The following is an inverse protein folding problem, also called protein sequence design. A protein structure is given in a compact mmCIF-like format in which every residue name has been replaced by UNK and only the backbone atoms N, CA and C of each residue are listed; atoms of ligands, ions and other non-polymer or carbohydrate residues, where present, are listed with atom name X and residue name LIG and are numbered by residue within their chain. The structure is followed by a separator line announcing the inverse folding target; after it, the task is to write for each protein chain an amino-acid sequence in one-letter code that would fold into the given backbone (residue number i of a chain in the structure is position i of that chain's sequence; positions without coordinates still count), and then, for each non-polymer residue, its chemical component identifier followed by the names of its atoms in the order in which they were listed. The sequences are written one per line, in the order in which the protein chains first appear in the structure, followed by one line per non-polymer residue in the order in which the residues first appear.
data_IF_537280174295
#
_entry.id   IF_537280174295
#
_cell.length_a   1.000
_cell.length_b   1.000
_cell.length_c   1.000
_cell.angle_alpha   90.00
_cell.angle_beta   90.00
_cell.angle_gamma   90.00
#
_symmetry.space_group_name_H-M   'P 1'
#
loop_
_entity.id
_entity.type
_entity.pdbx_description
1 polymer ?
#
# COMPACT_ATOMS: atom_id res chain seq x y z
N UNK A 1 -28.29 12.71 -36.12
CA UNK A 1 -28.64 12.17 -34.28
C UNK A 1 -29.42 13.36 -34.01
N UNK A 2 -31.05 13.65 -33.87
CA UNK A 2 -31.62 14.62 -33.35
C UNK A 2 -30.91 15.44 -32.03
N UNK A 3 -30.78 16.19 -31.97
CA UNK A 3 -30.24 16.81 -30.45
C UNK A 3 -31.13 16.98 -29.95
N UNK A 4 -31.44 16.39 -28.57
CA UNK A 4 -32.70 16.37 -28.20
C UNK A 4 -32.31 17.35 -26.27
N UNK A 5 -31.29 17.44 -26.30
CA UNK A 5 -31.02 18.73 -25.24
C UNK A 5 -29.58 19.95 -26.18
N UNK A 6 -30.30 21.16 -26.08
CA UNK A 6 -29.62 22.18 -26.51
C UNK A 6 -28.91 22.99 -25.45
N UNK A 7 -27.84 22.70 -25.32
CA UNK A 7 -26.56 23.38 -24.04
C UNK A 7 -26.29 24.80 -25.14
N UNK A 8 -26.34 25.36 -24.38
CA UNK A 8 -25.86 27.26 -24.56
C UNK A 8 -24.43 27.33 -24.89
N UNK A 9 -24.62 27.99 -25.79
CA UNK A 9 -23.17 28.68 -26.24
C UNK A 9 -22.24 29.06 -24.88
N UNK A 10 -21.35 28.47 -24.85
CA UNK A 10 -20.19 29.08 -24.38
C UNK A 10 -20.16 30.89 -23.88
N UNK A 11 -19.56 31.05 -23.09
CA UNK A 11 -19.18 32.47 -23.27
C UNK A 11 -17.86 32.22 -23.61
N UNK A 12 -16.94 33.79 -24.10
CA UNK A 12 -15.83 33.72 -24.25
C UNK A 12 -14.48 33.50 -22.87
N UNK A 13 -15.08 33.39 -21.79
CA UNK A 13 -13.94 33.51 -20.97
C UNK A 13 -14.10 31.77 -20.65
N UNK A 14 -15.50 30.97 -20.77
CA UNK A 14 -16.21 29.50 -20.56
C UNK A 14 -14.98 28.66 -22.03
N UNK A 15 -14.46 29.35 -23.25
CA UNK A 15 -13.89 29.07 -24.26
C UNK A 15 -12.97 28.83 -23.83
N UNK A 16 -11.89 29.86 -23.76
CA UNK A 16 -10.83 30.00 -23.05
C UNK A 16 -10.77 29.08 -21.84
N UNK A 17 -11.38 28.78 -21.21
CA UNK A 17 -11.27 28.01 -20.13
C UNK A 17 -11.43 25.94 -20.25
N UNK A 18 -12.14 26.12 -21.49
CA UNK A 18 -12.31 24.54 -22.10
C UNK A 18 -10.98 24.14 -22.89
N UNK A 19 -10.11 25.29 -23.15
CA UNK A 19 -8.98 25.17 -24.36
C UNK A 19 -7.76 24.84 -23.26
N UNK A 20 -7.85 24.30 -21.97
CA UNK A 20 -6.82 24.73 -21.07
C UNK A 20 -7.50 23.21 -20.45
N UNK A 21 -8.23 23.34 -19.88
CA UNK A 21 -8.86 22.06 -18.61
C UNK A 21 -8.22 20.23 -18.93
N UNK A 22 -8.99 19.98 -20.32
CA UNK A 22 -8.22 18.62 -20.16
C UNK A 22 -6.88 18.12 -20.19
N UNK A 23 -5.92 19.30 -20.69
CA UNK A 23 -4.79 18.81 -21.01
C UNK A 23 -4.17 19.40 -19.34
N UNK A 24 -4.42 20.10 -18.70
CA UNK A 24 -4.37 20.70 -16.93
C UNK A 24 -4.43 19.00 -16.03
N UNK A 25 -5.92 18.82 -16.33
CA UNK A 25 -6.62 17.45 -15.68
C UNK A 25 -5.70 16.57 -15.75
N UNK A 26 -5.16 16.35 -16.97
CA UNK A 26 -4.25 14.53 -17.91
C UNK A 26 -2.78 14.75 -17.11
N UNK A 27 -1.93 16.17 -16.42
CA UNK A 27 -0.46 16.33 -16.09
C UNK A 27 -0.40 15.74 -14.63
N UNK A 28 -1.83 16.08 -13.52
CA UNK A 28 -1.30 16.16 -11.78
C UNK A 28 -2.17 15.06 -11.42
N UNK A 29 -3.05 14.59 -11.88
CA UNK A 29 -4.33 13.60 -10.73
C UNK A 29 -4.31 12.56 -10.62
N UNK A 30 -3.81 11.91 -11.88
CA UNK A 30 -4.04 10.78 -11.84
C UNK A 30 -2.36 9.97 -11.81
N UNK A 31 -3.24 8.87 -10.88
CA UNK A 31 -1.40 8.41 -10.11
C UNK A 31 -1.79 6.73 -11.14
N UNK A 32 -1.68 6.22 -12.36
CA UNK A 32 -1.10 5.23 -13.33
C UNK A 32 -0.61 4.26 -12.39
N UNK A 33 0.79 4.65 -12.05
CA UNK A 33 1.82 3.64 -11.49
C UNK A 33 0.95 2.73 -9.82
N UNK A 34 -0.05 3.86 -9.08
CA UNK A 34 -0.55 3.13 -8.39
C UNK A 34 -1.36 2.21 -8.73
N UNK A 35 -2.05 3.00 -9.80
CA UNK A 35 -3.55 2.03 -10.73
C UNK A 35 -2.85 0.45 -10.72
N UNK A 36 -1.97 0.33 -11.85
CA UNK A 36 -1.25 -0.59 -12.32
C UNK A 36 -0.79 -1.56 -11.53
N UNK A 37 0.01 -1.07 -10.29
CA UNK A 37 -0.10 -1.81 -8.94
C UNK A 37 -1.02 -2.79 -8.18
N UNK A 38 -1.61 -1.68 -8.27
CA UNK A 38 -2.99 -2.70 -7.69
C UNK A 38 -3.86 -3.72 -8.50
N UNK A 39 -3.32 -3.19 -9.82
CA UNK A 39 -4.18 -4.68 -11.09
C UNK A 39 -3.36 -5.45 -10.42
N UNK A 40 -2.45 -5.00 -10.70
CA UNK A 40 -0.89 -6.40 -10.71
C UNK A 40 -1.10 -7.27 -9.56
N UNK A 41 -1.25 -6.47 -7.76
CA UNK A 41 -1.73 -7.01 -6.86
C UNK A 41 -2.48 -7.62 -7.03
N UNK A 42 -3.67 -7.36 -6.98
CA UNK A 42 -5.31 -7.64 -6.12
C UNK A 42 -5.76 -8.60 -7.83
N UNK A 43 -5.56 -7.94 -9.19
CA UNK A 43 -6.12 -8.56 -10.12
C UNK A 43 -7.19 -7.69 -10.33
N UNK A 44 -7.78 -6.74 -9.87
CA UNK A 44 -8.67 -5.67 -9.47
C UNK A 44 -7.79 -4.54 -10.09
N UNK A 45 -8.98 -3.27 -10.87
CA UNK A 45 -9.01 -2.18 -10.80
C UNK A 45 -9.97 -1.72 -11.71
N UNK A 46 -11.21 -0.49 -10.97
CA UNK A 46 -11.96 0.15 -11.54
C UNK A 46 -11.98 -0.22 -13.24
N UNK A 47 -12.62 -0.53 -13.81
CA UNK A 47 -12.64 -0.68 -15.90
C UNK A 47 -13.22 0.46 -16.12
N UNK A 48 -13.93 1.34 -15.89
CA UNK A 48 -14.45 2.80 -16.09
C UNK A 48 -12.90 3.79 -15.80
N UNK A 49 -12.02 3.77 -14.86
CA UNK A 49 -11.29 4.32 -14.67
C UNK A 49 -9.83 4.39 -15.07
N UNK A 50 -9.25 4.57 -16.22
CA UNK A 50 -7.92 4.66 -17.21
C UNK A 50 -8.13 5.99 -17.93
N UNK A 51 -8.29 6.76 -17.96
CA UNK A 51 -7.63 8.18 -18.02
C UNK A 51 -5.78 8.10 -17.71
N UNK A 52 -5.20 7.82 -19.24
CA UNK A 52 -3.52 7.99 -19.36
C UNK A 52 -3.02 9.75 -19.73
N UNK A 53 -2.28 10.10 -18.89
CA UNK A 53 -1.39 10.50 -18.65
C UNK A 53 0.10 10.39 -19.58
N UNK A 54 1.09 11.04 -19.58
CA UNK A 54 2.18 10.82 -20.28
C UNK A 54 3.40 9.64 -20.30
N UNK A 55 3.63 10.15 -18.44
CA UNK A 55 3.85 9.15 -17.41
C UNK A 55 3.61 8.06 -17.77
N UNK A 56 2.38 7.93 -17.20
CA UNK A 56 1.52 6.67 -17.49
C UNK A 56 1.33 5.82 -18.65
N UNK A 57 1.27 6.60 -20.10
CA UNK A 57 1.35 5.90 -21.10
C UNK A 57 2.91 4.98 -21.54
N UNK A 58 3.97 5.56 -21.04
CA UNK A 58 5.56 5.43 -21.02
C UNK A 58 5.64 3.97 -19.90
N UNK A 59 5.03 4.62 -18.95
CA UNK A 59 5.02 2.58 -17.77
C UNK A 59 4.13 1.77 -18.42
N UNK A 60 2.78 2.22 -18.96
CA UNK A 60 2.34 0.92 -19.62
C UNK A 60 2.62 0.45 -20.95
N UNK A 61 3.97 1.40 -21.37
CA UNK A 61 4.29 0.74 -23.02
C UNK A 61 5.29 -0.08 -23.19
N UNK A 62 6.32 0.41 -21.57
CA UNK A 62 7.52 -0.27 -21.17
C UNK A 62 7.70 -1.93 -21.50
N UNK A 63 8.97 -2.55 -21.68
CA UNK A 63 9.31 -3.38 -22.22
C UNK A 63 9.94 -3.98 -20.74
N UNK A 64 10.06 -3.12 -19.36
CA UNK A 64 10.45 -3.61 -18.50
C UNK A 64 9.37 -5.22 -18.06
N UNK A 65 10.30 -6.35 -17.59
CA UNK A 65 9.57 -7.31 -17.12
C UNK A 65 8.48 -7.70 -16.25
N UNK A 66 7.70 -7.92 -15.95
CA UNK A 66 6.32 -8.02 -15.05
C UNK A 66 6.02 -9.22 -14.08
N UNK A 67 6.71 -10.28 -14.54
CA UNK A 67 6.71 -11.53 -13.69
C UNK A 67 7.03 -11.24 -12.19
N UNK A 68 8.28 -11.28 -12.10
CA UNK A 68 8.84 -10.93 -10.36
C UNK A 68 8.19 -10.05 -9.52
N UNK A 69 7.98 -8.61 -9.86
CA UNK A 69 7.27 -8.04 -9.16
C UNK A 69 6.58 -7.15 -9.61
N UNK A 70 5.09 -6.62 -8.54
CA UNK A 70 4.70 -5.78 -8.74
C UNK A 70 4.75 -4.44 -9.61
N UNK A 71 5.04 -3.53 -9.96
CA UNK A 71 4.59 -2.33 -10.68
C UNK A 71 5.81 -1.42 -9.69
N UNK A 72 5.26 -1.00 -8.73
CA UNK A 72 5.98 -0.28 -7.33
C UNK A 72 7.11 -0.73 -6.78
N UNK A 73 6.97 -2.67 -7.47
CA UNK A 73 8.22 -3.12 -6.24
C UNK A 73 9.59 -3.61 -7.03
N UNK A 74 9.20 -3.40 -8.11
CA UNK A 74 10.25 -3.33 -9.20
C UNK A 74 11.36 -2.76 -8.43
N UNK A 75 12.96 -2.45 -9.12
CA UNK A 75 14.26 -2.50 -8.97
C UNK A 75 13.92 -0.74 -9.01
N UNK A 76 14.70 0.65 -8.28
CA UNK A 76 14.65 1.72 -8.46
C UNK A 76 13.34 2.33 -8.55
N UNK A 77 12.46 1.77 -7.91
CA UNK A 77 11.23 2.39 -8.24
C UNK A 77 11.11 3.14 -6.59
N UNK A 78 11.28 2.71 -5.83
CA UNK A 78 10.78 3.29 -4.06
C UNK A 78 12.18 2.92 -3.29
N UNK A 79 12.54 3.74 -2.82
CA UNK A 79 13.72 3.57 -1.34
C UNK A 79 13.63 2.00 -1.34
N UNK A 80 14.95 1.36 -1.00
CA UNK A 80 14.75 -0.24 0.05
C UNK A 80 14.35 -0.04 1.22
N UNK A 81 13.50 -0.73 1.56
CA UNK A 81 13.39 -1.39 2.92
C UNK A 81 14.02 -2.25 3.11
N UNK A 82 14.67 -2.07 4.84
CA UNK A 82 15.81 -3.34 5.31
C UNK A 82 14.57 -4.29 6.64
N UNK A 83 14.90 -5.07 6.14
CA UNK A 83 14.20 -5.94 6.98
C UNK A 83 15.40 -6.48 7.58
N UNK A 84 15.10 -6.97 9.27
CA UNK A 84 15.69 -7.83 10.00
C UNK A 84 14.84 -8.99 10.49
N UNK A 85 15.44 -10.24 10.91
CA UNK A 85 14.55 -11.45 10.99
C UNK A 85 14.87 -11.39 12.66
N UNK A 86 14.08 -11.19 13.40
CA UNK A 86 14.58 -11.15 14.50
C UNK A 86 15.36 -12.68 15.54
N UNK A 87 15.05 -13.72 14.70
CA UNK A 87 15.83 -15.06 15.21
C UNK A 87 16.75 -15.08 14.28
N UNK A 88 17.32 -15.21 13.19
CA UNK A 88 18.23 -15.48 12.77
C UNK A 88 19.55 -14.11 12.75
N UNK A 89 18.44 -13.24 12.95
CA UNK A 89 19.66 -11.77 12.55
C UNK A 89 19.96 -11.57 11.19
N UNK A 90 19.63 -12.84 10.61
CA UNK A 90 19.49 -11.81 9.03
C UNK A 90 18.62 -10.43 8.76
N UNK A 91 19.44 -9.38 7.82
CA UNK A 91 19.32 -8.70 7.59
C UNK A 91 19.13 -8.44 6.24
N UNK A 92 18.26 -7.89 5.35
CA UNK A 92 17.62 -8.23 3.52
C UNK A 92 16.39 -7.16 3.36
N UNK A 93 16.86 -7.02 2.23
CA UNK A 93 16.02 -6.18 1.43
C UNK A 93 14.44 -6.44 1.31
N UNK A 94 13.56 -5.36 1.41
CA UNK A 94 12.69 -6.36 1.50
C UNK A 94 11.84 -7.08 -0.14
N UNK A 95 10.90 -7.89 -0.80
CA UNK A 95 11.10 -8.31 -1.83
C UNK A 95 9.96 -7.47 -2.51
N UNK A 96 8.62 -6.61 -1.55
CA UNK A 96 7.49 -6.26 -1.64
C UNK A 96 7.77 -4.76 -1.34
N UNK A 97 8.44 -3.53 -1.31
CA UNK A 97 8.42 -2.52 0.05
C UNK A 97 7.34 -1.50 -0.19
N UNK A 98 7.11 -1.04 -1.90
CA UNK A 98 5.98 -0.29 -1.85
C UNK A 98 4.22 -0.80 -1.78
N UNK A 99 4.49 -2.45 -1.60
CA UNK A 99 3.11 -2.85 -1.55
C UNK A 99 2.82 -2.76 0.10
N UNK A 100 4.49 -3.31 0.60
CA UNK A 100 4.24 -2.89 2.17
C UNK A 100 3.96 -2.09 2.89
N UNK A 101 4.27 -0.38 1.77
CA UNK A 101 4.13 0.33 2.66
C UNK A 101 2.94 1.09 2.48
N UNK A 102 2.01 0.56 1.52
CA UNK A 102 0.77 0.75 0.80
C UNK A 102 -0.28 -0.10 2.23
N UNK A 103 0.07 -0.94 2.65
CA UNK A 103 -0.74 -2.13 3.52
C UNK A 103 -0.40 -1.33 5.00
N UNK A 104 0.45 -1.12 4.83
CA UNK A 104 1.07 0.25 6.54
C UNK A 104 0.31 1.24 6.47
N UNK A 105 0.16 2.29 5.52
CA UNK A 105 -0.42 3.47 5.05
C UNK A 105 -2.04 3.11 5.10
N UNK A 106 -2.57 1.98 4.99
CA UNK A 106 -3.88 1.87 4.45
C UNK A 106 -4.30 1.06 5.79
N UNK A 107 -3.46 0.41 6.81
CA UNK A 107 -3.88 -0.40 8.25
C UNK A 107 -4.34 0.45 9.00
N UNK A 108 -5.32 1.03 9.73
CA UNK A 108 -6.07 1.60 10.49
C UNK A 108 -4.95 1.47 12.20
N UNK A 109 -4.78 2.41 12.62
CA UNK A 109 -3.99 1.92 13.90
C UNK A 109 -5.58 1.85 15.10
N UNK A 110 -4.82 0.16 15.74
CA UNK A 110 -5.98 -0.44 16.05
C UNK A 110 -6.18 0.29 17.59
N UNK A 111 -4.67 0.25 17.90
CA UNK A 111 -4.56 0.61 19.57
C UNK A 111 -3.37 1.49 19.71
N UNK A 112 -3.09 2.90 19.73
CA UNK A 112 -2.25 3.32 20.75
C UNK A 112 -1.69 3.35 22.28
N UNK A 113 -0.91 2.91 22.22
CA UNK A 113 -0.21 2.48 23.94
C UNK A 113 0.61 3.86 24.01
N UNK A 114 0.01 4.98 25.27
CA UNK A 114 0.71 6.07 26.00
C UNK A 114 1.93 5.50 26.53
N UNK A 115 2.87 6.41 26.76
CA UNK A 115 4.51 6.43 27.51
C UNK A 115 4.44 7.43 28.12
N UNK A 116 4.48 7.51 29.55
CA UNK A 116 4.25 9.02 30.45
C UNK A 116 5.57 9.51 30.08
N UNK A 117 6.43 8.93 30.08
CA UNK A 117 7.80 9.59 29.63
C UNK A 117 8.34 10.21 28.66
N UNK A 118 7.19 9.62 27.69
CA UNK A 118 7.71 10.77 26.16
C UNK A 118 6.63 11.41 26.64
N UNK A 119 5.67 11.98 27.33
CA UNK A 119 4.70 13.12 27.50
C UNK A 119 5.02 14.04 28.03
N UNK A 120 5.82 13.75 29.56
CA UNK A 120 6.48 14.42 29.74
C UNK A 120 7.85 15.17 29.73
N UNK A 121 8.77 14.31 28.87
CA UNK A 121 10.18 15.25 28.60
C UNK A 121 9.86 15.87 27.15
N UNK A 122 9.74 17.18 27.63
CA UNK A 122 9.93 18.04 26.48
C UNK A 122 11.24 18.22 25.80
N UNK A 123 11.63 16.76 25.84
CA UNK A 123 13.87 16.57 25.82
C UNK A 123 14.17 17.03 23.90
N UNK A 124 14.66 17.60 24.12
CA UNK A 124 15.88 17.72 22.60
C UNK A 124 16.30 16.16 22.07
N UNK A 125 15.49 15.77 22.43
CA UNK A 125 15.66 13.63 22.04
C UNK A 125 15.08 13.63 20.86
N UNK A 126 15.69 13.02 19.72
CA UNK A 126 15.51 11.97 18.88
C UNK A 126 14.19 11.14 18.96
N UNK A 127 12.52 11.44 19.33
CA UNK A 127 11.77 10.64 19.42
C UNK A 127 11.53 9.34 18.71
N UNK A 128 11.52 8.10 19.24
CA UNK A 128 11.33 6.83 18.17
C UNK A 128 9.65 6.77 18.19
N UNK A 129 9.58 5.92 17.33
CA UNK A 129 7.97 5.21 17.03
C UNK A 129 8.28 3.59 16.53
N UNK A 130 7.84 3.04 17.22
CA UNK A 130 7.05 1.71 16.97
C UNK A 130 5.94 1.68 16.25
N UNK A 131 5.51 0.55 15.04
CA UNK A 131 4.46 0.13 14.84
C UNK A 131 4.65 -1.24 14.75
N UNK A 132 3.42 -2.30 15.75
CA UNK A 132 3.20 -3.64 15.74
C UNK A 132 2.08 -3.83 14.94
N UNK A 133 2.38 -4.57 14.21
CA UNK A 133 1.53 -5.53 13.08
C UNK A 133 1.66 -6.92 13.24
N UNK A 134 0.28 -7.17 14.02
CA UNK A 134 -0.19 -8.22 14.53
C UNK A 134 -1.21 -9.05 13.20
N UNK A 135 -0.38 -9.91 12.87
CA UNK A 135 -0.67 -10.74 11.40
C UNK A 135 -1.67 -11.86 11.90
N UNK A 136 -2.75 -11.97 11.33
CA UNK A 136 -3.29 -13.21 11.77
C UNK A 136 -4.07 -13.83 10.63
N UNK A 137 -4.24 -15.17 10.60
CA UNK A 137 -4.98 -16.03 9.28
C UNK A 137 -6.44 -15.21 9.91
N UNK A 138 -7.29 -14.99 8.78
CA UNK A 138 -8.68 -14.93 8.89
C UNK A 138 -9.34 -16.26 8.96
N UNK A 139 -10.00 -15.70 10.13
CA UNK A 139 -11.12 -17.24 10.05
C UNK A 139 -12.15 -17.50 8.43
N UNK A 140 -12.17 -18.39 8.22
CA UNK A 140 -12.60 -18.98 6.99
C UNK A 140 -13.72 -18.48 7.07
N UNK A 141 -13.90 -17.51 6.14
CA UNK A 141 -15.46 -16.64 5.87
C UNK A 141 -16.61 -17.34 5.11
N UNK A 142 -17.42 -17.29 6.11
CA UNK A 142 -18.92 -17.69 5.48
C UNK A 142 -18.94 -18.20 3.78
N UNK A 143 -19.73 -18.87 3.47
CA UNK A 143 -19.58 -19.21 1.93
C UNK A 143 -20.75 -18.65 1.54
N UNK A 144 -21.60 -17.46 2.29
CA UNK A 144 -22.32 -16.50 1.67
C UNK A 144 -21.83 -15.90 0.25
N UNK A 145 -20.70 -15.24 0.85
CA UNK A 145 -19.54 -14.22 -0.19
C UNK A 145 -19.43 -14.71 -0.92
N UNK A 146 -18.79 -15.99 -0.78
CA UNK A 146 -18.71 -16.83 -2.17
C UNK A 146 -19.70 -17.19 -3.72
N UNK A 147 -20.90 -17.30 -2.82
CA UNK A 147 -21.90 -17.46 -3.75
C UNK A 147 -22.20 -16.02 -5.07
N UNK A 148 -22.25 -14.70 -3.81
CA UNK A 148 -22.20 -13.36 -4.92
C UNK A 148 -20.93 -13.61 -5.68
N UNK A 149 -19.87 -14.14 -5.65
CA UNK A 149 -18.64 -13.55 -5.59
C UNK A 149 -18.81 -14.35 -7.42
N UNK A 150 -19.23 -14.83 -8.47
CA UNK A 150 -19.50 -15.70 -9.20
C UNK A 150 -18.46 -14.53 -10.46
N UNK A 151 -18.79 -13.44 -10.67
CA UNK A 151 -18.29 -12.18 -11.22
C UNK A 151 -16.93 -11.61 -10.40
N UNK A 152 -17.00 -11.10 -9.42
CA UNK A 152 -16.62 -10.70 -8.41
C UNK A 152 -15.31 -11.21 -7.18
N UNK A 153 -15.32 -12.49 -7.45
CA UNK A 153 -14.54 -13.22 -6.62
C UNK A 153 -14.46 -12.80 -5.39
N UNK A 154 -12.79 -12.56 -5.23
CA UNK A 154 -12.36 -12.47 -3.59
C UNK A 154 -12.37 -10.94 -4.08
N UNK A 155 -13.14 -9.74 -4.33
CA UNK A 155 -12.87 -8.46 -4.40
C UNK A 155 -13.86 -8.09 -3.01
N UNK A 156 -13.30 -7.10 -1.89
CA UNK A 156 -13.47 -6.19 -1.10
C UNK A 156 -15.19 -5.46 -1.32
N UNK A 157 -16.33 -5.64 -0.55
CA UNK A 157 -17.77 -5.02 -0.66
C UNK A 157 -17.51 -3.92 -1.46
N UNK A 158 -16.49 -2.62 -0.34
CA UNK A 158 -16.36 -1.20 -0.78
C UNK A 158 -15.83 -1.37 -2.46
N UNK A 159 -15.68 -2.22 -3.44
CA UNK A 159 -14.40 -2.39 -4.54
C UNK A 159 -15.57 -2.69 -5.54
N UNK A 160 -16.82 -3.67 -5.03
CA UNK A 160 -17.77 -3.92 -5.83
C UNK A 160 -18.59 -2.58 -5.74
N UNK A 161 -19.04 -1.89 -4.74
CA UNK A 161 -19.81 -0.61 -4.48
C UNK A 161 -19.21 0.29 -4.90
N UNK A 162 -18.16 0.71 -5.13
CA UNK A 162 -17.18 1.87 -5.91
C UNK A 162 -17.06 1.50 -7.35
N UNK A 163 -17.38 0.26 -8.06
CA UNK A 163 -17.37 -0.48 -9.36
C UNK A 163 -18.63 -0.33 -9.98
N UNK A 164 -19.51 -0.66 -8.69
CA UNK A 164 -21.19 -0.11 -9.55
C UNK A 164 -21.25 1.28 -9.77
N UNK A 165 -20.89 1.76 -8.79
CA UNK A 165 -21.36 3.45 -8.76
C UNK A 165 -20.67 4.14 -9.75
N UNK A 166 -18.99 3.95 -10.36
CA UNK A 166 -18.84 4.31 -11.54
C UNK A 166 -18.97 3.90 -12.52
N UNK A 167 -19.53 3.08 -12.80
CA UNK A 167 -20.52 2.82 -14.03
C UNK A 167 -21.84 3.10 -14.02
N UNK A 168 -22.69 3.04 -13.18
CA UNK A 168 -23.65 4.11 -13.12
C UNK A 168 -23.50 5.09 -14.13
N UNK A 169 -22.45 6.21 -12.99
CA UNK A 169 -22.11 7.53 -13.45
C UNK A 169 -21.39 7.21 -15.17
N UNK A 170 -21.04 6.21 -14.80
CA UNK A 170 -20.04 6.71 -16.54
C UNK A 170 -21.66 6.27 -17.50
N UNK A 171 -22.54 5.63 -17.40
CA UNK A 171 -23.74 5.37 -18.26
C UNK A 171 -24.57 6.43 -18.06
N UNK A 172 -24.98 6.70 -17.51
CA UNK A 172 -25.59 8.28 -17.06
C UNK A 172 -25.39 9.42 -18.26
N UNK A 173 -23.19 9.80 -17.83
CA UNK A 173 -22.82 10.80 -18.32
C UNK A 173 -22.54 10.22 -20.07
N UNK A 174 -22.88 9.18 -20.47
CA UNK A 174 -22.43 8.49 -22.00
C UNK A 174 -24.16 8.57 -22.07
N UNK A 175 -24.98 8.79 -21.82
CA UNK A 175 -26.52 9.17 -22.17
C UNK A 175 -26.47 10.70 -22.52
N UNK A 176 -26.26 11.24 -21.61
CA UNK A 176 -26.25 12.92 -21.05
C UNK A 176 -25.56 13.59 -22.79
N UNK A 177 -24.27 12.89 -22.67
CA UNK A 177 -23.35 13.07 -24.00
C UNK A 177 -24.42 12.88 -25.24
N UNK A 178 -24.46 11.67 -25.18
CA UNK A 178 -25.59 11.14 -26.45
C UNK A 178 -26.56 12.63 -26.84
N UNK A 179 -27.56 12.71 -25.59
CA UNK A 179 -28.78 13.55 -26.10
C UNK A 179 -28.27 15.15 -26.36
N UNK A 180 -27.41 15.45 -25.47
CA UNK A 180 -26.26 16.79 -26.30
C UNK A 180 -25.69 16.82 -27.13
N UNK A 181 -25.63 15.60 -27.99
CA UNK A 181 -24.89 15.44 -29.20
C UNK A 181 -22.96 15.90 -28.93
N UNK A 182 -22.61 15.57 -27.53
CA UNK A 182 -20.75 15.70 -27.49
C UNK A 182 -20.08 14.47 -27.69
N UNK A 183 -20.16 14.59 -28.99
CA UNK A 183 -19.46 13.34 -29.93
C UNK A 183 -17.92 12.86 -29.20
N UNK A 184 -17.16 13.99 -29.22
CA UNK A 184 -15.40 13.84 -28.26
C UNK A 184 -15.69 13.37 -27.41
N UNK A 185 -16.47 13.67 -26.02
CA UNK A 185 -16.76 12.90 -24.71
C UNK A 185 -16.89 11.52 -24.85
N UNK A 186 -18.42 11.65 -25.77
CA UNK A 186 -18.40 9.94 -25.69
C UNK A 186 -17.48 9.16 -26.19
N UNK A 187 -16.10 9.51 -27.26
CA UNK A 187 -15.45 8.94 -27.52
C UNK A 187 -14.31 8.85 -26.47
N UNK A 188 -14.23 9.92 -25.75
CA UNK A 188 -13.63 9.55 -24.06
C UNK A 188 -13.20 8.45 -23.68
N UNK A 189 -15.14 8.70 -23.09
CA UNK A 189 -15.35 7.76 -22.11
C UNK A 189 -15.63 6.53 -22.83
N UNK A 190 -15.94 6.17 -23.83
CA UNK A 190 -16.06 4.79 -24.16
C UNK A 190 -14.26 4.01 -24.17
N UNK A 191 -13.12 5.44 -24.43
CA UNK A 191 -12.08 4.88 -24.21
C UNK A 191 -11.35 4.59 -22.75
N UNK A 192 -12.07 4.83 -22.00
CA UNK A 192 -11.70 4.08 -20.60
C UNK A 192 -11.44 2.66 -20.56
N UNK A 193 -12.84 1.99 -20.10
CA UNK A 193 -13.13 0.38 -20.51
C UNK A 193 -12.30 -0.08 -21.68
N UNK A 194 -12.44 0.46 -23.09
CA UNK A 194 -11.34 -0.20 -23.64
C UNK A 194 -9.81 -0.10 -23.55
N UNK A 195 -9.02 0.62 -22.71
CA UNK A 195 -7.81 1.18 -21.91
C UNK A 195 -8.06 -0.11 -21.41
N UNK A 196 -9.15 -0.39 -20.29
CA UNK A 196 -8.80 -1.14 -18.69
C UNK A 196 -8.59 -2.23 -19.52
N UNK A 197 -9.24 -2.62 -20.56
CA UNK A 197 -8.90 -4.45 -21.01
C UNK A 197 -7.85 -4.31 -21.73
N UNK A 198 -7.54 -3.12 -22.61
CA UNK A 198 -6.02 -3.60 -23.13
C UNK A 198 -5.09 -4.12 -22.09
N UNK A 199 -4.92 -2.94 -20.71
CA UNK A 199 -3.98 -3.22 -20.25
C UNK A 199 -4.31 -4.80 -19.42
N UNK A 200 -5.46 -4.85 -18.79
CA UNK A 200 -5.46 -6.00 -18.38
C UNK A 200 -5.51 -7.23 -19.30
N UNK A 201 -5.22 -7.27 -20.58
CA UNK A 201 -4.91 -8.31 -21.71
C UNK A 201 -3.10 -8.47 -21.36
N UNK A 202 -2.68 -7.20 -21.17
CA UNK A 202 -1.19 -7.00 -21.03
C UNK A 202 -0.43 -7.58 -20.06
N UNK A 203 -0.91 -7.09 -18.52
CA UNK A 203 -0.48 -7.30 -17.08
C UNK A 203 -1.32 -8.66 -16.49
N UNK A 204 -2.39 -9.13 -17.08
CA UNK A 204 -3.13 -9.75 -16.53
C UNK A 204 -3.99 -9.30 -15.58
N UNK A 205 -4.93 -10.24 -15.09
CA UNK A 205 -6.00 -10.31 -13.87
C UNK A 205 -6.02 -11.11 -12.99
N UNK A 206 -5.07 -12.42 -12.98
CA UNK A 206 -5.09 -12.92 -11.45
C UNK A 206 -3.93 -12.13 -10.38
N UNK A 207 -4.89 -11.99 -9.59
CA UNK A 207 -4.23 -11.66 -7.91
C UNK A 207 -2.33 -12.18 -8.28
N UNK A 208 -1.94 -11.52 -7.37
CA UNK A 208 -0.67 -12.42 -6.85
C UNK A 208 -0.86 -12.61 -5.52
N UNK A 209 -0.30 -13.73 -5.18
CA UNK A 209 -0.62 -14.43 -3.88
C UNK A 209 0.71 -14.41 -3.07
N UNK A 210 0.68 -14.57 -1.61
CA UNK A 210 1.93 -15.09 -1.08
C UNK A 210 2.31 -16.64 -1.15
N UNK A 211 3.99 -16.53 -1.69
CA UNK A 211 4.33 -17.94 -2.19
C UNK A 211 3.35 -18.74 -0.96
N UNK A 212 3.15 -19.47 -0.48
CA UNK A 212 3.16 -20.97 0.54
C UNK A 212 4.73 -21.97 0.54
N UNK A 213 4.77 -22.23 2.02
CA UNK A 213 5.81 -23.11 1.94
C UNK A 213 5.52 -24.42 1.83
N UNK A 214 5.94 -25.83 1.12
CA UNK A 214 5.37 -26.95 1.30
C UNK A 214 5.88 -27.81 2.94
N UNK A 215 6.86 -26.90 4.11
CA UNK A 215 6.53 -27.28 5.18
C UNK A 215 6.25 -25.93 5.73
N UNK A 216 5.14 -25.95 6.31
CA UNK A 216 4.74 -25.11 7.49
C UNK A 216 5.79 -25.05 8.58
N UNK A 217 6.25 -24.69 9.15
CA UNK A 217 6.76 -24.20 10.77
C UNK A 217 5.60 -23.67 11.07
N UNK A 218 5.08 -24.43 12.35
CA UNK A 218 4.08 -23.91 12.86
C UNK A 218 4.32 -22.80 13.86
N UNK A 219 5.22 -22.22 13.90
CA UNK A 219 5.95 -20.96 14.78
C UNK A 219 5.12 -19.86 14.34
N UNK A 220 4.86 -18.73 15.72
CA UNK A 220 5.42 -17.45 15.28
C UNK A 220 6.67 -16.96 14.89
N UNK A 221 6.37 -15.69 13.71
CA UNK A 221 8.21 -15.14 13.47
C UNK A 221 7.68 -13.58 14.06
N UNK A 222 9.08 -13.27 14.36
CA UNK A 222 9.24 -11.53 14.31
C UNK A 222 9.96 -11.28 14.15
N UNK A 223 9.62 -10.53 13.09
CA UNK A 223 10.26 -9.51 11.91
C UNK A 223 10.78 -7.87 11.89
N UNK A 224 11.51 -7.47 11.84
CA UNK A 224 11.55 -5.91 11.98
C UNK A 224 11.60 -5.55 10.07
N UNK A 225 11.10 -4.12 10.25
CA UNK A 225 10.88 -3.36 9.11
C UNK A 225 11.32 -1.86 8.91
N UNK A 226 12.60 -1.35 8.26
CA UNK A 226 13.03 0.17 8.21
C UNK A 226 12.97 0.76 7.03
N UNK A 227 12.40 1.77 6.63
CA UNK A 227 13.31 2.78 5.50
C UNK A 227 14.33 3.35 5.77
N UNK A 228 15.19 2.90 7.00
CA UNK A 228 16.74 3.64 7.52
C UNK A 228 16.83 2.44 8.78
N UNK A 229 18.48 2.22 8.71
CA UNK A 229 18.63 1.51 10.16
C UNK A 229 19.21 2.86 10.99
N UNK A 230 19.21 4.41 10.42
CA UNK A 230 18.63 5.17 11.40
C UNK A 230 17.55 6.27 11.56
N UNK A 231 16.54 5.50 11.09
CA UNK A 231 15.22 6.07 11.16
C UNK A 231 14.93 6.17 12.65
N UNK A 232 13.41 7.11 12.62
CA UNK A 232 12.95 6.97 14.27
C UNK A 232 11.60 6.27 13.82
N UNK A 233 11.43 5.40 12.74
CA UNK A 233 10.05 4.66 12.81
C UNK A 233 10.60 3.38 12.53
N UNK A 234 9.87 2.38 13.14
CA UNK A 234 9.77 1.30 13.42
C UNK A 234 8.91 0.44 12.82
N UNK A 235 9.18 -0.78 11.79
CA UNK A 235 7.47 -1.42 12.11
C UNK A 235 8.27 -2.85 12.31
N UNK A 236 7.49 -3.15 13.44
CA UNK A 236 7.87 -4.73 13.55
C UNK A 236 6.36 -5.48 13.26
N UNK A 237 6.71 -6.55 12.75
CA UNK A 237 5.92 -8.03 12.41
C UNK A 237 5.81 -8.99 13.36
N UNK A 238 4.78 -9.32 13.83
CA UNK A 238 4.75 -10.75 14.63
C UNK A 238 3.46 -11.52 14.36
N UNK A 239 3.46 -13.20 14.13
CA UNK A 239 2.89 -13.79 13.88
C UNK A 239 3.38 -15.03 12.95
N UNK A 240 2.02 -15.78 11.92
CA UNK A 240 2.49 -16.80 11.48
C UNK A 240 3.66 -16.32 10.42
N UNK A 241 4.32 -17.58 10.77
CA UNK A 241 6.12 -17.64 9.58
C UNK A 241 5.88 -17.53 8.31
N UNK A 242 4.76 -17.81 7.57
CA UNK A 242 4.57 -17.80 6.36
C UNK A 242 4.24 -16.65 5.88
N UNK A 243 2.94 -16.00 6.35
CA UNK A 243 2.43 -14.53 5.90
C UNK A 243 3.28 -13.96 6.33
N UNK A 244 3.89 -13.73 7.25
CA UNK A 244 5.04 -12.61 7.56
C UNK A 244 6.62 -12.71 6.34
N UNK A 245 6.99 -14.04 6.26
CA UNK A 245 8.19 -14.22 5.16
C UNK A 245 7.28 -13.94 3.82
N UNK A 246 6.18 -14.33 3.04
CA UNK A 246 5.46 -13.93 2.34
C UNK A 246 5.75 -12.07 1.91
N UNK A 247 5.06 -11.57 3.29
CA UNK A 247 4.99 -10.09 2.77
C UNK A 247 6.28 -9.28 2.96
N UNK A 248 7.23 -9.89 3.51
CA UNK A 248 8.41 -9.35 3.77
C UNK A 248 9.71 -10.04 2.80
N UNK A 249 10.05 -11.00 2.68
CA UNK A 249 10.99 -11.75 2.59
C UNK A 249 10.75 -12.38 1.18
N UNK A 250 9.65 -12.66 0.23
CA UNK A 250 9.56 -13.57 -0.64
C UNK A 250 8.55 -12.77 -1.90
N UNK A 251 9.24 -12.57 -2.96
CA UNK A 251 8.46 -11.42 -4.39
C UNK A 251 7.26 -12.04 -4.68
N UNK A 252 6.70 -11.34 -4.72
CA UNK A 252 5.13 -11.44 -5.09
C UNK A 252 5.00 -12.06 -6.09
N UNK A 253 5.44 -13.03 -6.77
CA UNK A 253 5.11 -13.65 -8.08
C UNK A 253 3.69 -13.71 -8.84
N UNK A 254 3.74 -13.40 -10.20
CA UNK A 254 2.85 -13.70 -10.74
C UNK A 254 2.19 -15.47 -11.17
N UNK A 255 0.95 -16.84 -10.63
CA UNK A 255 1.19 -17.63 -10.93
C UNK A 255 0.96 -17.81 -12.50
N UNK A 256 0.81 -17.09 -13.33
CA UNK A 256 0.57 -17.34 -15.07
C UNK A 256 1.03 -15.95 -15.46
N UNK A 257 2.02 -15.88 -16.39
CA UNK A 257 2.63 -15.10 -17.41
C UNK A 257 1.16 -14.59 -18.43
N UNK A 258 0.91 -12.88 -18.33
CA UNK A 258 0.23 -12.92 -19.48
C UNK A 258 -0.16 -13.35 -20.97
N UNK A 259 -1.30 -14.14 -21.21
CA UNK A 259 -1.05 -14.32 -22.56
C UNK A 259 -0.90 -13.70 -24.10
N UNK A 260 -1.32 -12.43 -23.65
CA UNK A 260 -1.65 -11.22 -25.41
C UNK A 260 -0.54 -10.21 -24.79
N UNK A 261 0.72 -10.45 -24.37
CA UNK A 261 1.63 -9.08 -24.45
C UNK A 261 1.67 -7.75 -25.60
N UNK A 262 1.49 -8.68 -26.59
CA UNK A 262 1.95 -7.96 -28.11
C UNK A 262 0.80 -7.09 -28.48
N UNK A 263 -0.69 -7.92 -28.33
CA UNK A 263 -1.78 -7.87 -28.60
C UNK A 263 -2.55 -6.19 -27.64
N UNK A 264 -1.79 -6.53 -26.06
CA UNK A 264 -2.26 -6.00 -25.12
C UNK A 264 -1.49 -4.43 -25.65
N UNK A 265 -0.31 -4.55 -25.79
CA UNK A 265 0.67 -3.35 -26.18
C UNK A 265 0.15 -2.70 -27.62
N UNK A 266 -0.05 -3.11 -28.45
CA UNK A 266 -1.12 -2.51 -29.52
C UNK A 266 -1.94 -1.76 -28.76
N UNK A 267 -3.15 -2.33 -28.59
CA UNK A 267 -4.31 -1.66 -28.44
C UNK A 267 -4.35 -0.55 -27.27
N UNK A 268 -2.73 -0.74 -26.06
CA UNK A 268 -2.58 0.11 -25.49
C UNK A 268 -1.80 1.71 -26.35
N UNK A 269 -1.34 1.46 -27.21
CA UNK A 269 -0.75 2.61 -28.16
C UNK A 269 -1.63 3.05 -28.57
N UNK A 270 -3.00 2.36 -29.28
CA UNK A 270 -4.21 3.00 -30.42
C UNK A 270 -4.88 3.72 -28.98
N UNK A 271 -5.13 3.10 -27.54
CA UNK A 271 -5.74 3.66 -27.02
C UNK A 271 -5.19 5.21 -26.49
N UNK A 272 -3.93 5.27 -25.97
CA UNK A 272 -3.37 6.11 -26.16
C UNK A 272 -3.52 7.69 -26.54
N UNK A 273 -3.08 7.32 -27.68
CA UNK A 273 -3.28 8.17 -29.15
C UNK A 273 -4.44 8.70 -29.68
N UNK A 274 -6.11 7.60 -29.28
CA UNK A 274 -6.98 8.30 -29.40
C UNK A 274 -7.20 8.96 -28.18
N UNK A 275 -6.92 8.75 -27.40
CA UNK A 275 -7.47 9.63 -25.68
C UNK A 275 -6.84 10.81 -25.72
N UNK A 276 -5.47 10.99 -25.97
CA UNK A 276 -4.44 12.28 -26.36
C UNK A 276 -5.11 13.16 -27.63
N UNK A 277 -5.66 12.20 -28.82
CA UNK A 277 -6.38 13.00 -29.91
C UNK A 277 -7.37 13.71 -29.67
N UNK A 278 -8.38 12.82 -28.82
CA UNK A 278 -9.72 13.36 -28.26
C UNK A 278 -9.73 14.48 -27.35
N UNK A 279 -8.53 14.31 -26.55
CA UNK A 279 -8.26 15.66 -25.22
C UNK A 279 -8.03 16.69 -26.30
N UNK A 280 -7.18 16.94 -27.01
CA UNK A 280 -7.05 17.91 -27.59
C UNK A 280 -7.73 18.41 -28.69
N UNK A 281 -8.82 17.73 -29.74
CA UNK A 281 -9.93 18.41 -30.46
C UNK A 281 -10.93 18.54 -29.30
N UNK A 282 -11.05 18.31 -28.09
CA UNK A 282 -11.96 18.95 -27.02
C UNK A 282 -11.38 20.44 -26.84
N UNK A 283 -10.26 20.57 -26.88
CA UNK A 283 -9.79 21.45 -26.49
C UNK A 283 -9.68 22.77 -27.24
N UNK A 284 -9.40 22.46 -28.44
CA UNK A 284 -9.26 23.35 -29.68
C UNK A 284 -11.10 23.75 -30.08
N UNK A 285 -11.65 22.75 -29.92
CA UNK A 285 -13.08 22.94 -30.38
C UNK A 285 -13.49 23.78 -29.20
N UNK A 286 -12.95 23.99 -28.08
CA UNK A 286 -13.65 25.42 -26.68
C UNK A 286 -15.04 24.94 -26.12
N UNK A 287 -15.54 23.94 -26.54
CA UNK A 287 -16.82 23.72 -26.24
C UNK A 287 -17.44 22.29 -24.97
N UNK A 288 -18.39 22.40 -24.93
CA UNK A 288 -18.81 21.28 -23.80
C UNK A 288 -18.09 20.04 -23.53
N UNK A 289 -17.34 19.18 -25.06
CA UNK A 289 -16.96 17.84 -24.99
C UNK A 289 -15.66 18.51 -24.19
N UNK A 290 -15.55 19.38 -24.09
CA UNK A 290 -13.88 19.54 -22.68
C UNK A 290 -14.24 19.50 -21.33
N UNK A 291 -15.30 20.69 -20.79
CA UNK A 291 -15.90 20.13 -19.46
C UNK A 291 -16.23 18.55 -19.52
N UNK A 292 -17.06 18.13 -20.28
CA UNK A 292 -17.16 16.70 -20.09
C UNK A 292 -16.22 15.66 -19.69
N UNK A 293 -15.36 15.65 -20.47
CA UNK A 293 -13.91 14.93 -20.35
C UNK A 293 -13.43 15.25 -19.29
N UNK A 294 -12.87 16.76 -18.47
CA UNK A 294 -12.17 16.79 -17.80
C UNK A 294 -12.91 16.80 -16.17
N UNK A 295 -14.45 16.62 -16.73
CA UNK A 295 -15.27 16.11 -15.34
C UNK A 295 -14.63 14.77 -14.99
N UNK A 296 -15.00 14.20 -16.32
CA UNK A 296 -14.39 12.80 -16.15
C UNK A 296 -13.24 12.36 -15.56
N UNK A 297 -12.01 13.01 -15.76
CA UNK A 297 -10.66 12.71 -15.46
C UNK A 297 -10.61 13.05 -13.87
N UNK A 298 -11.37 14.45 -13.47
CA UNK A 298 -11.55 14.63 -12.33
C UNK A 298 -12.36 13.69 -10.97
N UNK A 299 -13.44 13.42 -11.51
CA UNK A 299 -14.12 12.24 -10.91
C UNK A 299 -13.44 10.78 -10.99
N UNK A 300 -12.79 10.53 -11.51
CA UNK A 300 -11.83 9.36 -11.84
C UNK A 300 -10.68 9.51 -10.50
N UNK A 301 -9.87 10.58 -10.77
CA UNK A 301 -9.03 10.75 -9.51
C UNK A 301 -9.82 11.40 -8.42
N UNK A 302 -10.60 12.09 -7.68
CA UNK A 302 -11.49 12.12 -6.69
C UNK A 302 -12.11 11.10 -6.28
N UNK A 303 -12.40 9.38 -7.08
CA UNK A 303 -12.93 8.62 -6.45
C UNK A 303 -11.48 7.67 -6.13
N UNK A 304 -10.81 7.75 -6.76
CA UNK A 304 -9.74 7.11 -6.17
C UNK A 304 -8.65 7.56 -5.23
N UNK A 305 -8.41 8.88 -5.22
CA UNK A 305 -8.49 9.40 -4.11
C UNK A 305 -8.99 9.09 -2.30
N UNK A 306 -10.36 8.99 -2.78
CA UNK A 306 -11.33 9.47 -1.36
C UNK A 306 -11.77 8.13 -1.39
N UNK A 307 -12.71 7.47 -1.90
CA UNK A 307 -13.43 6.31 -2.02
C UNK A 307 -12.69 4.91 -1.93
N UNK A 308 -11.87 4.94 -2.82
CA UNK A 308 -11.14 3.62 -2.73
C UNK A 308 -9.20 3.92 -3.59
N UNK A 309 -9.11 4.18 -2.39
CA UNK A 309 -7.67 4.83 -2.69
C UNK A 309 -6.64 3.14 -2.69
N UNK A 310 -5.32 3.37 -3.39
CA UNK A 310 -4.54 2.08 -3.12
C UNK A 310 -4.04 1.50 -1.94
N UNK A 311 -3.43 2.32 -0.92
CA UNK A 311 -3.49 1.67 0.35
C UNK A 311 -4.50 0.96 0.64
N UNK A 312 -5.97 1.54 0.53
CA UNK A 312 -7.24 0.42 0.60
C UNK A 312 -6.89 -0.55 -0.01
N UNK A 313 -7.10 -0.68 -1.01
CA UNK A 313 -6.74 -2.12 -2.04
C UNK A 313 -5.81 -2.92 -1.58
N UNK A 314 -4.85 -2.36 -1.13
CA UNK A 314 -3.79 -3.12 -0.64
C UNK A 314 -4.12 -3.93 0.61
N UNK A 315 -4.66 -3.31 1.40
CA UNK A 315 -4.90 -3.77 2.65
C UNK A 315 -6.30 -4.62 2.01
N UNK A 316 -7.41 -4.41 1.47
CA UNK A 316 -8.51 -5.15 1.00
C UNK A 316 -7.48 -6.71 0.24
N UNK A 317 -6.77 -6.50 -1.16
CA UNK A 317 -6.19 -7.85 -1.36
C UNK A 317 -5.41 -8.60 -0.10
N UNK A 318 -4.75 -7.91 0.88
CA UNK A 318 -4.14 -8.80 2.00
C UNK A 318 -5.28 -9.47 2.60
N UNK A 319 -6.67 -8.59 3.00
CA UNK A 319 -7.64 -9.30 3.32
C UNK A 319 -8.72 -10.61 2.55
N UNK A 320 -8.90 -10.08 1.67
CA UNK A 320 -9.86 -11.28 0.95
C UNK A 320 -9.19 -11.89 0.10
N UNK A 321 -7.75 -11.64 -0.78
CA UNK A 321 -7.30 -13.17 -1.23
C UNK A 321 -6.31 -13.40 -0.75
N UNK A 322 -5.60 -12.67 -0.04
CA UNK A 322 -4.10 -13.45 0.80
C UNK A 322 -5.05 -14.34 2.18
N UNK A 323 -6.47 -13.66 2.41
CA UNK A 323 -7.23 -13.98 3.91
C UNK A 323 -6.31 -13.97 5.26
N UNK A 324 -5.61 -12.61 5.18
CA UNK A 324 -5.02 -12.26 6.56
C UNK A 324 -5.18 -10.83 6.71
N UNK A 325 -5.44 -10.96 8.32
CA UNK A 325 -5.62 -9.70 9.32
C UNK A 325 -4.65 -9.23 9.48
N UNK A 326 -4.56 -7.84 9.83
CA UNK A 326 -3.38 -7.08 10.36
C UNK A 326 -4.14 -6.31 11.00
N UNK A 327 -3.39 -6.33 12.39
CA UNK A 327 -3.91 -5.07 13.66
C UNK A 327 -3.53 -4.58 13.59
N UNK A 328 -2.62 -3.26 13.91
CA UNK A 328 -1.61 -2.16 14.17
C UNK A 328 -1.57 -1.21 15.34
N UNK A 329 -0.79 -2.05 16.20
CA UNK A 329 -0.17 -1.24 17.68
C UNK A 329 0.47 0.17 17.10
N UNK A 330 0.20 1.48 17.79
CA UNK A 330 1.45 2.77 17.46
C UNK A 330 1.98 3.07 19.35
N UNK A 331 3.39 3.19 19.17
CA UNK A 331 4.06 2.81 20.44
C UNK A 331 4.93 3.92 20.05
N UNK A 332 5.19 4.84 20.84
CA UNK A 332 5.61 5.62 21.17
C UNK A 332 7.41 5.97 22.00
N UNK A 333 8.50 5.73 21.94
CA UNK A 333 9.37 5.72 22.63
C UNK A 333 10.15 7.22 22.94
N UNK A 334 10.92 7.47 24.08
CA UNK A 334 11.59 8.31 24.29
C UNK A 334 12.76 8.29 23.95
N UNK A 335 13.61 6.95 23.40
CA UNK A 335 14.65 6.66 22.40
C UNK A 335 15.25 5.41 21.91
N UNK A 336 16.22 5.69 21.30
CA UNK A 336 16.21 3.97 20.55
C UNK A 336 16.36 3.22 21.25
N UNK A 337 17.67 3.09 22.46
CA UNK A 337 17.43 2.13 23.67
C UNK A 337 16.04 1.56 24.26
N UNK A 338 15.13 2.42 24.36
CA UNK A 338 14.12 2.02 24.80
C UNK A 338 13.32 1.68 24.35
N UNK A 339 13.30 1.58 22.45
CA UNK A 339 12.32 1.04 21.26
C UNK A 339 13.26 -0.56 21.47
N UNK A 340 14.28 -0.32 21.25
CA UNK A 340 15.35 -1.62 21.22
C UNK A 340 15.01 -2.86 22.36
N UNK A 341 14.97 -1.81 23.32
CA UNK A 341 14.60 -2.91 24.95
C UNK A 341 13.51 -3.70 25.11
N UNK A 342 12.59 -2.46 24.24
CA UNK A 342 10.90 -3.13 24.08
C UNK A 342 11.19 -4.57 23.39
N UNK A 343 11.51 -3.99 21.71
CA UNK A 343 11.93 -5.24 20.90
C UNK A 343 12.66 -6.41 21.16
N UNK A 344 13.45 -6.55 22.17
CA UNK A 344 13.99 -7.69 22.62
C UNK A 344 13.09 -8.45 23.96
N UNK A 345 12.20 -7.55 24.07
CA UNK A 345 11.00 -8.09 25.17
C UNK A 345 9.87 -9.09 24.54
N UNK A 346 9.58 -8.05 23.25
CA UNK A 346 8.72 -8.89 22.28
C UNK A 346 8.76 -9.89 21.28
N UNK A 347 10.65 -10.23 21.12
CA UNK A 347 10.52 -11.43 20.19
C UNK A 347 10.74 -12.98 21.24
N UNK A 348 9.97 -13.22 20.49
CA UNK A 348 9.90 -15.36 21.21
C UNK A 348 11.27 -15.84 21.29
N UNK A 349 12.16 -15.72 20.11
CA UNK A 349 13.18 -15.68 19.83
C UNK A 349 14.68 -15.02 20.68
N UNK A 350 14.25 -14.54 21.89
CA UNK A 350 15.08 -13.65 22.45
C UNK A 350 16.67 -13.52 22.77
N UNK A 351 17.19 -15.27 22.68
CA UNK A 351 18.24 -16.03 23.40
C UNK A 351 19.03 -15.47 22.38
N UNK A 352 18.66 -14.79 20.64
CA UNK A 352 19.97 -14.10 20.04
C UNK A 352 19.55 -12.63 19.40
N UNK A 353 20.04 -12.21 19.52
CA UNK A 353 20.18 -10.74 19.25
C UNK A 353 21.33 -9.87 18.01
N UNK A 354 21.60 -11.27 17.19
CA UNK A 354 21.94 -10.81 16.16
C UNK A 354 21.98 -9.77 15.28
N UNK A 355 20.66 -9.53 15.02
CA UNK A 355 19.45 -9.03 14.04
C UNK A 355 19.73 -6.96 15.25
N UNK A 356 19.93 -7.32 15.92
CA UNK A 356 20.83 -5.67 16.89
C UNK A 356 22.06 -5.07 16.26
N UNK A 357 23.16 -5.87 15.60
CA UNK A 357 24.03 -5.82 15.22
C UNK A 357 24.56 -4.59 14.15
N UNK A 358 23.43 -4.49 13.14
CA UNK A 358 23.71 -3.23 12.27
C UNK A 358 22.89 -2.19 12.89
N UNK A 359 22.46 -2.46 13.81
CA UNK A 359 21.80 -0.95 14.47
C UNK A 359 22.79 -0.22 15.63
N UNK A 360 23.12 -0.84 16.51
CA UNK A 360 24.14 -0.91 17.71
C UNK A 360 25.51 -1.86 17.47
N UNK A 361 26.92 -1.59 17.60
CA UNK A 361 27.85 -2.70 17.12
C UNK A 361 27.72 -3.06 18.30
N UNK A 362 28.31 -4.47 18.30
CA UNK A 362 28.30 -5.58 19.34
C UNK A 362 29.86 -5.05 19.79
N UNK A 363 30.58 -4.26 19.78
CA UNK A 363 31.91 -4.12 20.01
C UNK A 363 32.27 -3.13 20.91
N UNK A 364 31.04 -2.31 20.92
CA UNK A 364 30.92 -1.20 22.25
C UNK A 364 30.48 -2.17 23.75
N UNK A 365 31.46 -1.99 24.34
CA UNK A 365 31.08 -2.68 26.17
C UNK A 365 29.88 -2.29 26.38
N UNK A 366 29.78 -0.65 26.29
CA UNK A 366 28.43 0.18 26.75
C UNK A 366 27.27 -0.85 25.93
N UNK A 367 27.49 -1.80 24.38
CA UNK A 367 26.17 -2.76 24.31
C UNK A 367 25.73 -3.82 25.56
N UNK A 368 26.99 -4.06 25.09
CA UNK A 368 26.83 -5.58 26.21
C UNK A 368 26.28 -4.96 27.77
N UNK A 369 26.81 -4.24 28.35
CA UNK A 369 26.11 -3.76 29.76
C UNK A 369 25.02 -3.26 29.14
N UNK A 370 24.43 -2.53 28.80
CA UNK A 370 23.04 -2.11 28.53
C UNK A 370 22.03 -3.24 27.96
N UNK A 371 22.09 -4.25 27.14
CA UNK A 371 21.94 -5.70 26.78
C UNK A 371 21.69 -6.50 27.80
N UNK A 372 22.68 -6.54 28.70
CA UNK A 372 22.74 -7.58 30.06
C UNK A 372 21.84 -6.83 30.87
N UNK A 373 21.66 -6.03 31.37
CA UNK A 373 20.90 -5.40 32.36
C UNK A 373 19.21 -5.41 31.68
N UNK A 374 19.23 -5.01 30.47
CA UNK A 374 17.63 -5.57 30.27
C UNK A 374 17.26 -7.00 30.33
N UNK A 375 18.22 -7.74 30.02
CA UNK A 375 17.92 -9.66 30.29
C UNK A 375 17.71 -9.37 31.72
N UNK A 376 18.77 -8.88 32.42
CA UNK A 376 18.64 -9.06 34.00
C UNK A 376 17.31 -8.37 34.49
N UNK A 377 16.76 -6.90 34.09
CA UNK A 377 15.71 -6.62 34.31
C UNK A 377 14.38 -7.44 33.75
N UNK A 378 14.62 -8.15 32.50
CA UNK A 378 13.42 -8.84 32.31
C UNK A 378 13.29 -9.95 32.99
N UNK A 379 14.36 -10.78 33.70
CA UNK A 379 14.19 -11.83 34.51
C UNK A 379 13.76 -11.48 35.98
N UNK A 380 14.48 -10.63 36.17
CA UNK A 380 14.74 -10.24 38.33
C UNK A 380 13.28 -9.20 38.44
N UNK A 381 12.92 -8.47 37.39
CA UNK A 381 12.64 -7.36 38.01
C UNK A 381 13.18 -6.28 38.96
N UNK A 382 14.40 -6.56 39.53
CA UNK A 382 14.14 -5.75 41.06
C UNK A 382 15.45 -4.94 39.82
N UNK A 383 15.80 -3.98 39.95
CA UNK A 383 16.49 -2.59 40.14
C UNK A 383 18.09 -2.90 40.57
N UNK A 384 19.08 -3.08 39.71
CA UNK A 384 20.10 -3.30 39.93
C UNK A 384 21.06 -1.66 40.46
N UNK A 385 20.85 -1.71 41.71
CA UNK A 385 22.11 -0.34 41.97
C UNK A 385 22.96 -0.04 41.39
N UNK A 386 24.10 -0.92 41.23
CA UNK A 386 24.97 -0.78 39.51
C UNK A 386 24.88 -0.10 38.62
N UNK A 387 23.53 -0.58 38.20
CA UNK A 387 23.11 0.25 37.06
C UNK A 387 22.13 1.43 37.17
N UNK A 388 21.97 1.50 38.30
CA UNK A 388 21.10 2.71 38.26
C UNK A 388 21.93 4.43 37.96
N UNK A 389 23.43 4.36 38.32
CA UNK A 389 23.94 5.55 37.90
C UNK A 389 24.74 5.23 36.46
N UNK A 390 23.99 4.26 35.94
CA UNK A 390 24.57 4.76 33.93
C UNK A 390 22.92 5.59 33.52
N UNK A 391 23.67 6.44 32.69
CA UNK A 391 22.67 7.39 31.80
C UNK A 391 21.43 7.02 30.97
N UNK A 392 21.93 5.63 30.76
CA UNK A 392 21.12 4.73 30.11
C UNK A 392 19.75 4.03 30.34
N UNK A 393 20.14 3.19 31.55
CA UNK A 393 19.50 2.50 32.75
C UNK A 393 17.55 2.77 32.45
N UNK A 394 17.45 4.30 32.63
CA UNK A 394 16.04 4.58 32.58
C UNK A 394 15.40 4.33 31.09
N UNK A 395 16.20 4.44 30.12
CA UNK A 395 15.27 3.40 28.71
C UNK A 395 15.54 2.16 28.80
N UNK A 396 15.95 1.00 29.92
CA UNK A 396 16.19 -0.02 29.86
C UNK A 396 14.91 -0.36 30.96
N UNK A 397 14.59 0.41 31.80
CA UNK A 397 13.27 0.24 32.33
C UNK A 397 12.00 0.73 31.45
N UNK A 398 11.73 1.35 30.87
CA UNK A 398 11.36 2.52 29.67
C UNK A 398 11.07 1.11 29.06
N UNK A 399 12.02 0.76 28.10
CA UNK A 399 11.84 0.07 27.12
C UNK A 399 11.09 -1.92 27.15
N UNK A 400 11.37 -1.83 29.02
CA UNK A 400 11.01 -3.85 29.46
C UNK A 400 9.89 -3.23 29.78
N UNK A 401 9.34 -2.33 30.63
CA UNK A 401 7.73 -2.20 31.04
C UNK A 401 6.85 -1.63 29.66
N UNK A 402 7.62 -0.80 28.87
CA UNK A 402 6.52 -0.80 27.22
C UNK A 402 6.38 -1.81 26.50
N UNK A 403 7.57 -3.38 26.32
CA UNK A 403 7.71 -3.99 26.20
C UNK A 403 6.66 -4.83 26.84
N UNK A 404 6.30 -5.04 28.00
CA UNK A 404 5.57 -5.83 28.74
C UNK A 404 3.93 -4.97 28.37
N UNK A 405 3.74 -3.79 28.39
CA UNK A 405 2.49 -3.30 27.85
C UNK A 405 2.03 -3.98 26.44
N UNK A 406 2.75 -4.07 25.37
CA UNK A 406 2.73 -4.87 24.16
C UNK A 406 2.23 -6.05 24.55
N UNK A 407 3.05 -6.82 25.48
CA UNK A 407 2.74 -8.21 25.49
C UNK A 407 1.13 -8.32 25.88
N UNK A 408 1.18 -7.96 26.72
CA UNK A 408 -0.48 -8.19 27.74
C UNK A 408 -1.28 -7.29 26.20
N UNK A 409 -1.07 -6.46 25.68
CA UNK A 409 -2.02 -5.95 24.55
C UNK A 409 -2.22 -6.92 23.26
N UNK A 410 -0.87 -7.78 23.08
CA UNK A 410 -0.66 -8.66 22.15
C UNK A 410 -1.63 -10.05 22.94
N UNK A 411 -1.81 -10.39 23.82
CA UNK A 411 -2.59 -11.52 24.13
C UNK A 411 -3.89 -11.30 24.57
N UNK A 412 -4.44 -9.94 24.77
CA UNK A 412 -5.75 -9.65 24.62
C UNK A 412 -6.20 -9.90 22.84
N UNK A 413 -5.48 -9.62 21.97
CA UNK A 413 -5.91 -9.06 20.59
C UNK A 413 -5.84 -10.75 19.58
N UNK A 414 -4.83 -11.47 19.72
CA UNK A 414 -4.86 -13.03 19.63
C UNK A 414 -5.57 -13.78 20.37
#
# INVERSE_FOLDING_TARGET
MVQLLHLPELQMWGQQLANILPLAALLEFVDVEKKLHMLELSGFCPMWNWPLTPVGARLLLSDQDTTDACCLDRDNRVPVLHCMDGKYGDAYPSSAPATLRLIISGTRVHKKITNRGFDSNGSKTRKQLLELFLVQERPAQNHWIRSVGGVYGNASPLYVFVSIFGWSIWVALLFLCAISALYLAIGYLLLMPATAVAVTLRFGSKPRELTSMKQPGNANRFALATNSLNGSEWWAFYGPKIPINGLLNRPLLRGQPPRHDKLGRWLIRLCVVSQWTVAIASCAKQSWDAFAVTLWIAFCAIVMKCLYSSERGAVDWLKYVCGLEIKRVKVPFTSRRSLLGALIRLNPDRETTGWLDPIISKTHEERKLWEAAVYEYIDSRVVNEKHCAEYWYPFVLEGVEMGDKICDLKERIL
#
